data_IF_609078556314
#
_entry.id   IF_609078556314
#
_cell.length_a   1.000
_cell.length_b   1.000
_cell.length_c   1.000
_cell.angle_alpha   90.00
_cell.angle_beta   90.00
_cell.angle_gamma   90.00
#
_symmetry.space_group_name_H-M   'P 1'
#
loop_
_entity.id
_entity.type
_entity.pdbx_description
1 polymer ?
#
# COMPACT_ATOMS: atom_id res chain seq x y z
N UNK A 1 8.28 1.44 4.08
CA UNK A 1 8.14 -0.18 3.63
C UNK A 1 9.32 -0.23 2.22
N UNK A 2 10.09 -0.81 2.30
CA UNK A 2 11.29 -1.26 1.46
C UNK A 2 11.29 -2.75 0.46
N UNK A 3 11.45 -2.24 -0.89
CA UNK A 3 12.00 -0.90 -1.46
C UNK A 3 10.28 -0.18 -1.17
N UNK A 4 10.55 1.20 -1.26
CA UNK A 4 9.54 2.10 -1.27
C UNK A 4 8.76 1.94 -3.13
N UNK A 5 7.62 1.90 -2.83
CA UNK A 5 6.73 1.95 -3.61
C UNK A 5 6.43 3.42 -5.02
N UNK A 6 7.25 3.17 -5.77
CA UNK A 6 7.13 4.79 -6.66
C UNK A 6 6.23 4.27 -8.06
N UNK A 7 5.64 5.32 -8.36
CA UNK A 7 4.33 5.48 -9.60
C UNK A 7 5.12 6.44 -10.45
N UNK A 8 4.40 6.15 -11.94
CA UNK A 8 4.62 6.46 -12.69
C UNK A 8 3.20 6.76 -13.33
N UNK A 9 2.33 7.95 -14.27
CA UNK A 9 0.99 7.88 -15.06
C UNK A 9 1.13 8.31 -16.01
N UNK A 10 0.93 7.46 -16.98
CA UNK A 10 0.80 7.44 -18.29
C UNK A 10 -0.79 7.81 -18.69
N UNK A 11 -1.08 8.44 -19.99
CA UNK A 11 -2.78 8.67 -20.11
C UNK A 11 -3.52 9.31 -19.75
N UNK A 12 -3.34 10.03 -18.61
CA UNK A 12 -3.84 10.86 -17.70
C UNK A 12 -4.46 12.46 -18.83
N UNK A 13 -5.56 12.43 -18.42
CA UNK A 13 -6.09 14.16 -19.07
C UNK A 13 -5.47 15.16 -18.02
N UNK A 14 -4.28 16.27 -18.54
CA UNK A 14 -3.40 17.45 -18.20
C UNK A 14 -4.36 18.35 -17.46
N UNK A 15 -6.15 18.51 -18.32
CA UNK A 15 -7.14 19.49 -17.58
C UNK A 15 -7.25 19.28 -16.37
N UNK A 16 -7.60 17.75 -15.56
CA UNK A 16 -8.13 16.82 -14.56
C UNK A 16 -7.59 16.87 -13.40
N UNK A 17 -7.99 17.11 -12.30
CA UNK A 17 -7.47 16.88 -10.96
C UNK A 17 -7.70 15.42 -10.42
N UNK A 18 -6.77 14.62 -9.95
CA UNK A 18 -6.63 13.33 -9.37
C UNK A 18 -6.43 13.15 -7.84
N UNK A 19 -7.13 12.61 -7.12
CA UNK A 19 -6.55 12.33 -5.78
C UNK A 19 -5.43 10.82 -5.93
N UNK A 20 -4.62 10.59 -5.46
CA UNK A 20 -4.00 9.45 -5.61
C UNK A 20 -3.52 8.73 -3.79
N UNK A 21 -4.14 7.17 -4.12
CA UNK A 21 -4.10 6.82 -3.42
C UNK A 21 -3.56 5.34 -2.87
N UNK A 22 -3.28 4.64 -1.94
CA UNK A 22 -2.78 3.28 -2.07
C UNK A 22 -3.30 2.74 -0.70
N UNK A 23 -3.76 1.35 -1.10
CA UNK A 23 -4.27 0.06 -0.23
C UNK A 23 -3.17 -0.97 -0.32
N UNK A 24 -3.47 -1.25 0.88
CA UNK A 24 -2.66 -2.75 1.20
C UNK A 24 -4.03 -3.83 1.15
N UNK A 25 -4.09 -5.04 0.35
CA UNK A 25 -4.95 -6.33 0.14
C UNK A 25 -4.26 -6.72 0.49
N UNK A 26 -5.14 -7.99 1.18
CA UNK A 26 -4.79 -9.69 1.50
C UNK A 26 -4.58 -10.63 -0.12
N UNK A 27 -3.48 -11.15 0.05
CA UNK A 27 -3.75 -12.11 -1.82
C UNK A 27 -3.97 -12.99 -1.21
N UNK A 28 -4.56 -13.73 -0.20
CA UNK A 28 -5.54 -14.76 -0.02
C UNK A 28 -5.79 -14.66 1.71
N UNK A 29 -6.61 -15.95 1.82
CA UNK A 29 -6.79 -16.26 3.04
C UNK A 29 -6.40 -16.96 3.99
N UNK A 30 -4.84 -17.19 3.83
CA UNK A 30 -4.11 -17.85 4.46
C UNK A 30 -3.02 -17.53 5.73
N UNK A 31 -3.03 -17.94 7.04
CA UNK A 31 -1.49 -17.55 8.10
C UNK A 31 -0.51 -18.44 7.01
N UNK A 32 0.55 -18.12 7.08
CA UNK A 32 1.87 -18.45 6.41
C UNK A 32 2.98 -18.78 7.53
N UNK A 33 3.94 -19.90 7.65
CA UNK A 33 4.80 -19.93 8.74
C UNK A 33 5.77 -20.52 7.80
N UNK A 34 6.86 -19.83 7.78
CA UNK A 34 8.73 -20.15 7.26
C UNK A 34 9.52 -21.25 7.51
N UNK A 35 9.31 -22.24 7.23
CA UNK A 35 10.57 -23.34 7.17
C UNK A 35 11.69 -23.26 7.15
N UNK A 36 12.71 -22.87 7.86
CA UNK A 36 13.83 -23.31 7.52
C UNK A 36 14.64 -24.03 6.96
N UNK A 37 14.39 -25.06 7.70
CA UNK A 37 15.22 -26.69 6.81
C UNK A 37 14.57 -26.62 5.27
N UNK A 38 13.76 -26.31 4.82
CA UNK A 38 13.69 -26.10 3.16
C UNK A 38 13.52 -24.88 2.52
N UNK A 39 14.29 -23.54 3.31
CA UNK A 39 13.86 -22.32 2.98
C UNK A 39 12.40 -22.10 1.99
N UNK A 40 11.57 -22.23 2.57
CA UNK A 40 10.15 -22.28 2.07
C UNK A 40 9.18 -21.40 2.51
N UNK A 41 8.33 -21.08 2.41
CA UNK A 41 6.79 -20.68 3.08
C UNK A 41 5.47 -21.94 3.44
N UNK A 42 5.40 -22.22 3.96
CA UNK A 42 3.85 -23.20 4.28
C UNK A 42 2.90 -22.35 4.78
N UNK A 43 1.72 -22.93 4.11
CA UNK A 43 0.41 -22.99 4.80
C UNK A 43 0.14 -23.43 6.26
N UNK A 44 0.26 -22.52 7.22
CA UNK A 44 0.16 -22.97 8.88
C UNK A 44 -1.64 -22.76 9.14
N UNK A 45 -2.29 -22.32 8.48
CA UNK A 45 -3.34 -22.45 8.74
C UNK A 45 -4.37 -21.20 8.33
N UNK A 46 -5.55 -20.68 8.40
CA UNK A 46 -6.76 -19.75 8.16
C UNK A 46 -6.06 -18.55 8.72
N UNK A 47 -6.13 -17.17 7.69
CA UNK A 47 -5.66 -16.06 8.12
C UNK A 47 -6.86 -15.49 9.35
N UNK A 48 -5.99 -14.94 9.96
CA UNK A 48 -6.44 -13.53 11.22
C UNK A 48 -7.79 -12.85 10.82
N UNK A 49 -8.30 -12.85 11.77
CA UNK A 49 -9.41 -11.52 11.16
C UNK A 49 -8.90 -10.12 10.06
N UNK A 50 -9.43 -9.36 8.81
CA UNK A 50 -9.02 -7.99 8.25
C UNK A 50 -8.99 -7.28 9.57
N UNK A 51 -7.23 -6.69 9.51
CA UNK A 51 -7.79 -5.07 10.04
C UNK A 51 -8.51 -4.30 9.28
N UNK A 52 -8.74 -3.29 10.38
CA UNK A 52 -9.58 -2.18 9.46
C UNK A 52 -9.45 -1.69 8.40
N UNK A 53 -9.73 -1.20 7.19
CA UNK A 53 -9.28 -1.02 6.00
C UNK A 53 -8.56 0.07 5.81
N UNK A 54 -7.39 0.89 5.49
CA UNK A 54 -7.23 2.20 5.99
C UNK A 54 -6.22 2.47 4.06
N UNK A 55 -7.09 3.10 4.03
CA UNK A 55 -6.75 4.13 2.45
C UNK A 55 -5.71 5.14 2.51
N UNK A 56 -4.45 5.18 1.72
CA UNK A 56 -3.08 6.04 2.52
C UNK A 56 -3.40 7.04 1.32
N UNK A 57 -3.90 8.32 1.38
CA UNK A 57 -4.04 9.04 0.36
C UNK A 57 -2.64 10.01 0.40
N UNK A 58 -2.21 10.22 -0.93
CA UNK A 58 -1.01 10.65 -0.75
C UNK A 58 -1.30 12.17 -0.35
N UNK A 59 0.02 12.70 0.09
CA UNK A 59 0.06 14.11 0.81
C UNK A 59 -0.26 15.14 -0.16
N UNK A 60 0.14 14.92 -1.15
CA UNK A 60 0.52 16.08 -2.36
C UNK A 60 -0.88 16.14 -3.29
N UNK A 61 -2.03 15.22 -2.76
CA UNK A 61 -3.17 15.03 -3.64
C UNK A 61 -3.84 16.07 -3.37
N UNK A 62 -4.78 16.87 -4.08
CA UNK A 62 -5.24 16.19 -5.60
C UNK A 62 -3.75 16.61 -6.04
N UNK A 63 -3.08 16.24 -7.29
CA UNK A 63 -2.81 16.55 -8.81
C UNK A 63 -3.27 16.94 -9.88
N UNK A 64 -2.95 17.77 -10.46
CA UNK A 64 -2.86 18.07 -11.90
C UNK A 64 -2.81 16.57 -12.57
N UNK A 65 -3.09 16.53 -13.55
CA UNK A 65 -2.70 15.42 -14.60
C UNK A 65 -1.47 15.94 -15.21
N UNK A 66 -0.91 17.13 -15.44
CA UNK A 66 0.24 17.42 -15.60
C UNK A 66 1.49 17.02 -14.80
N UNK A 67 1.44 17.58 -13.28
CA UNK A 67 1.88 16.89 -12.38
C UNK A 67 1.97 15.42 -12.44
N UNK A 68 1.04 14.73 -12.62
CA UNK A 68 1.61 13.06 -12.54
C UNK A 68 2.04 12.39 -13.68
N UNK A 69 1.84 12.95 -14.77
CA UNK A 69 2.63 12.95 -16.25
C UNK A 69 4.38 13.20 -15.59
N UNK A 70 4.60 14.04 -15.21
CA UNK A 70 5.85 14.94 -14.75
C UNK A 70 6.60 14.47 -13.79
N UNK A 71 6.22 13.54 -13.34
CA UNK A 71 7.05 13.06 -12.08
C UNK A 71 6.90 11.74 -11.44
N UNK A 72 7.98 10.87 -10.65
CA UNK A 72 7.66 9.79 -10.14
C UNK A 72 6.64 10.19 -9.09
N UNK A 73 5.08 9.17 -8.30
CA UNK A 73 4.91 9.81 -7.23
C UNK A 73 5.29 8.61 -6.22
N UNK A 74 6.18 9.10 -4.97
CA UNK A 74 6.82 8.16 -3.73
C UNK A 74 5.81 7.76 -2.73
N UNK A 75 5.45 6.60 -2.27
CA UNK A 75 4.64 6.25 -1.03
C UNK A 75 5.92 6.26 -0.29
N UNK A 76 7.06 7.06 0.03
CA UNK A 76 8.35 6.80 0.91
C UNK A 76 7.57 7.29 2.42
N UNK A 77 6.29 7.88 2.41
CA UNK A 77 6.00 8.35 3.84
C UNK A 77 4.70 6.89 4.56
N UNK A 78 4.39 6.29 3.76
CA UNK A 78 3.47 5.20 4.15
C UNK A 78 4.17 4.48 5.18
N UNK A 79 3.74 4.37 6.29
CA UNK A 79 4.32 3.40 7.58
C UNK A 79 3.19 2.12 7.53
N UNK A 80 3.80 0.96 7.83
CA UNK A 80 2.65 -0.23 8.17
C UNK A 80 3.08 -0.25 9.83
N UNK A 81 1.46 -0.95 10.41
CA UNK A 81 1.62 -1.09 12.06
C UNK A 81 1.00 -2.55 12.22
N UNK A 82 1.11 -3.39 13.13
CA UNK A 82 0.60 -4.29 13.65
C UNK A 82 -0.15 -3.92 15.03
N UNK A 83 -0.53 -2.61 14.95
CA UNK A 83 -1.07 -1.91 15.87
C UNK A 83 -2.57 -2.22 15.65
N UNK A 84 -3.89 -2.37 16.28
CA UNK A 84 -5.05 -2.54 15.49
C UNK A 84 -5.71 -1.46 16.10
N UNK A 85 -5.20 -0.77 16.85
CA UNK A 85 -5.61 0.59 17.59
C UNK A 85 -4.75 1.83 17.30
N UNK A 86 -3.87 1.63 16.29
CA UNK A 86 -3.45 3.07 15.71
C UNK A 86 -3.97 3.97 15.60
N UNK A 87 -3.92 5.38 16.00
CA UNK A 87 -4.60 6.49 15.51
C UNK A 87 -3.72 7.35 14.83
N UNK A 88 -2.52 7.11 14.13
CA UNK A 88 -1.93 7.76 13.62
C UNK A 88 -2.20 7.81 11.85
N UNK A 89 -2.78 6.73 11.70
CA UNK A 89 -3.07 6.69 10.18
C UNK A 89 -2.45 6.14 9.76
N UNK A 90 -1.84 5.10 10.23
CA UNK A 90 -1.05 3.63 9.53
C UNK A 90 -1.80 2.75 9.12
N UNK A 91 -1.11 2.17 7.53
CA UNK A 91 -2.06 0.94 7.17
C UNK A 91 -1.56 -0.22 8.18
N UNK A 92 -2.52 -1.01 8.62
CA UNK A 92 -3.21 -2.06 9.33
C UNK A 92 -3.03 -3.09 8.37
#
# INVERSE_FOLDING_TARGET
>A
MFPTVRVSFSGVRSDQRYAVLMDIVPVDNKRYRYAYHRSSWLVAGKADPPAPCRLYLHPDSPFTGEQLRKQVVSFEKVKLTNNEMDKNGQVC
#
